data_IF_146271641006
#
_entry.id   IF_146271641006
#
_cell.length_a   1.000
_cell.length_b   1.000
_cell.length_c   1.000
_cell.angle_alpha   90.00
_cell.angle_beta   90.00
_cell.angle_gamma   90.00
#
_symmetry.space_group_name_H-M   'P 1'
#
loop_
_entity.id
_entity.type
_entity.pdbx_description
1 polymer ?
#
# COMPACT_ATOMS: atom_id res chain seq x y z
N UNK A 1 -63.82 -77.66 -1.98
CA UNK A 1 -63.20 -78.49 -3.19
C UNK A 1 -62.80 -77.29 -4.06
N UNK A 2 -61.42 -77.45 -4.56
CA UNK A 2 -61.03 -76.43 -5.62
C UNK A 2 -60.91 -75.01 -5.13
N UNK A 3 -60.32 -73.95 -5.21
CA UNK A 3 -59.41 -74.02 -6.37
C UNK A 3 -59.77 -73.04 -7.39
N UNK A 4 -59.08 -71.42 -7.51
CA UNK A 4 -58.69 -70.71 -8.31
C UNK A 4 -58.28 -69.44 -7.93
N UNK A 5 -56.96 -68.72 -7.59
CA UNK A 5 -55.97 -68.66 -8.51
C UNK A 5 -56.56 -67.45 -9.27
N UNK A 6 -55.93 -66.45 -8.55
CA UNK A 6 -55.93 -64.90 -9.80
C UNK A 6 -55.23 -63.93 -9.33
N UNK A 7 -53.51 -63.97 -9.68
CA UNK A 7 -52.78 -62.48 -9.11
C UNK A 7 -53.28 -61.31 -9.29
N UNK A 8 -52.89 -60.48 -8.27
CA UNK A 8 -52.95 -59.31 -7.98
C UNK A 8 -51.54 -58.46 -8.01
N UNK A 9 -51.06 -58.06 -9.26
CA UNK A 9 -49.82 -57.38 -9.07
C UNK A 9 -49.90 -56.19 -8.18
N UNK A 10 -49.04 -56.10 -7.27
CA UNK A 10 -49.48 -54.91 -6.07
C UNK A 10 -48.08 -54.05 -6.60
N UNK A 11 -48.34 -53.52 -7.69
CA UNK A 11 -47.15 -51.89 -7.56
C UNK A 11 -46.90 -51.64 -6.47
N UNK A 12 -45.79 -51.76 -5.60
CA UNK A 12 -44.94 -50.73 -4.99
C UNK A 12 -44.68 -49.19 -5.38
N UNK A 13 -45.79 -48.58 -5.27
CA UNK A 13 -45.11 -47.28 -5.74
C UNK A 13 -44.07 -46.61 -4.03
N UNK A 14 -42.89 -46.95 -4.40
CA UNK A 14 -41.68 -46.05 -3.58
C UNK A 14 -41.90 -45.26 -3.99
N UNK A 15 -42.12 -43.86 -3.42
CA UNK A 15 -42.65 -42.31 -3.21
C UNK A 15 -40.87 -42.23 -2.79
N UNK A 16 -40.23 -41.95 -3.41
CA UNK A 16 -38.76 -41.48 -3.59
C UNK A 16 -39.08 -39.79 -2.97
N UNK A 17 -38.99 -39.72 -1.79
CA UNK A 17 -38.90 -38.20 -1.13
C UNK A 17 -37.46 -37.73 -1.77
N UNK A 18 -37.23 -37.14 -2.73
CA UNK A 18 -36.17 -36.22 -3.84
C UNK A 18 -36.33 -34.83 -2.10
N UNK A 19 -35.02 -35.38 -1.63
CA UNK A 19 -34.95 -34.08 -0.78
C UNK A 19 -34.29 -32.69 -1.78
N UNK A 20 -35.60 -31.95 -1.95
CA UNK A 20 -35.01 -30.99 -2.43
C UNK A 20 -34.01 -30.20 -2.21
N UNK A 21 -32.73 -30.52 -2.88
CA UNK A 21 -31.43 -29.87 -3.15
C UNK A 21 -32.01 -28.32 -2.79
N UNK A 22 -31.73 -26.96 -2.78
CA UNK A 22 -32.21 -25.96 -2.46
C UNK A 22 -31.59 -24.92 -3.20
N UNK A 23 -31.93 -24.80 -4.80
CA UNK A 23 -31.21 -24.11 -5.64
C UNK A 23 -30.79 -22.30 -4.93
N UNK A 24 -30.03 -21.87 -5.33
CA UNK A 24 -29.54 -20.76 -4.91
C UNK A 24 -30.05 -19.78 -4.80
N UNK A 25 -30.75 -19.38 -3.22
CA UNK A 25 -31.67 -18.49 -2.49
C UNK A 25 -31.26 -17.60 -2.06
N UNK A 26 -31.59 -16.16 -2.31
CA UNK A 26 -31.20 -15.07 -1.30
C UNK A 26 -31.26 -14.96 -0.21
N UNK A 27 -30.37 -14.80 0.45
CA UNK A 27 -29.90 -14.49 2.15
C UNK A 27 -31.10 -14.39 3.20
N UNK A 28 -31.51 -15.33 3.98
CA UNK A 28 -33.13 -15.36 5.04
C UNK A 28 -32.74 -13.95 5.89
N UNK A 29 -34.09 -13.88 6.10
CA UNK A 29 -34.23 -12.87 6.88
C UNK A 29 -34.52 -11.11 6.77
N UNK A 30 -34.15 -11.07 5.45
CA UNK A 30 -34.44 -9.70 4.70
C UNK A 30 -33.13 -9.00 4.81
N UNK A 31 -31.84 -9.76 5.37
CA UNK A 31 -30.44 -9.34 5.31
C UNK A 31 -29.76 -9.52 4.22
N UNK A 32 -29.68 -8.25 3.90
CA UNK A 32 -28.54 -8.25 1.80
C UNK A 32 -27.01 -8.42 3.11
N UNK A 33 -26.49 -9.37 1.94
CA UNK A 33 -24.96 -9.52 2.07
C UNK A 33 -24.35 -8.28 1.39
N UNK A 34 -22.71 -7.95 1.92
CA UNK A 34 -22.17 -6.55 1.51
C UNK A 34 -20.91 -7.48 1.71
N UNK A 35 -19.93 -6.50 1.09
CA UNK A 35 -17.96 -6.73 1.39
C UNK A 35 -18.14 -5.35 1.26
N UNK A 36 -16.72 -4.56 1.36
CA UNK A 36 -15.95 -3.73 1.17
C UNK A 36 -14.38 -4.55 1.09
N UNK A 37 -13.92 -3.85 0.55
CA UNK A 37 -12.38 -4.14 0.28
C UNK A 37 -11.51 -2.29 0.25
N UNK A 38 -10.34 -2.69 0.28
CA UNK A 38 -9.22 -1.40 0.53
C UNK A 38 -7.73 -1.84 0.22
N UNK A 39 -7.01 -1.38 -0.13
CA UNK A 39 -5.67 -1.90 -0.23
C UNK A 39 -4.81 -0.70 0.56
N UNK A 40 -3.93 -1.14 1.69
CA UNK A 40 -3.13 -0.34 2.48
C UNK A 40 -1.87 -0.81 2.44
N UNK A 41 -0.89 0.40 1.93
CA UNK A 41 0.21 -0.11 1.84
C UNK A 41 0.17 -1.37 0.27
N UNK A 42 0.84 -2.62 0.61
CA UNK A 42 0.35 -4.12 0.04
C UNK A 42 -0.72 -4.71 0.22
N UNK A 43 -0.66 -4.46 1.44
CA UNK A 43 -2.19 -4.98 2.14
C UNK A 43 -4.00 -5.46 1.67
N UNK A 44 -4.15 -6.34 1.03
CA UNK A 44 -5.69 -5.88 0.80
C UNK A 44 -6.62 -6.29 2.26
N UNK A 45 -7.37 -5.43 2.67
CA UNK A 45 -8.47 -5.89 3.56
C UNK A 45 -9.96 -6.19 3.08
N UNK A 46 -10.22 -7.45 3.73
CA UNK A 46 -11.73 -7.82 2.90
C UNK A 46 -12.29 -7.81 4.34
N UNK A 47 -13.66 -6.54 4.04
CA UNK A 47 -14.72 -7.01 4.98
C UNK A 47 -16.23 -7.81 4.20
N UNK A 48 -16.47 -8.90 4.67
CA UNK A 48 -17.76 -9.28 4.35
C UNK A 48 -18.58 -9.69 5.58
N UNK A 49 -19.89 -9.41 5.27
CA UNK A 49 -21.22 -9.18 6.23
C UNK A 49 -22.73 -9.21 5.69
N UNK A 50 -23.23 -9.66 6.25
CA UNK A 50 -24.59 -9.40 6.08
C UNK A 50 -24.95 -8.52 7.13
N UNK A 51 -25.92 -7.75 6.44
CA UNK A 51 -26.30 -5.77 6.88
C UNK A 51 -27.59 -5.93 7.29
N UNK A 52 -28.19 -5.63 8.50
CA UNK A 52 -29.22 -5.66 8.97
C UNK A 52 -29.67 -4.17 8.80
N UNK A 53 -30.79 -4.12 8.68
CA UNK A 53 -31.64 -2.66 8.62
C UNK A 53 -32.13 -2.23 10.26
N UNK A 54 -32.35 -1.00 10.22
CA UNK A 54 -32.90 -0.39 11.22
C UNK A 54 -34.49 -0.50 11.48
N UNK A 55 -35.08 -0.43 10.56
CA UNK A 55 -36.19 -0.47 9.87
C UNK A 55 -37.38 -0.31 11.08
N UNK A 56 -37.02 1.13 11.68
CA UNK A 56 -38.16 1.80 12.36
C UNK A 56 -37.78 1.39 14.06
N UNK A 57 -36.99 0.82 14.19
CA UNK A 57 -35.93 0.58 15.70
C UNK A 57 -34.92 1.46 16.15
N UNK A 58 -35.13 2.53 15.61
CA UNK A 58 -34.73 3.98 16.12
C UNK A 58 -34.53 3.59 17.40
N UNK A 59 -34.01 4.00 18.03
CA UNK A 59 -33.08 3.82 19.68
C UNK A 59 -32.99 2.30 20.49
N UNK A 60 -33.82 1.94 19.73
CA UNK A 60 -33.50 0.32 20.29
C UNK A 60 -32.58 -0.70 19.30
N UNK A 61 -31.81 -0.08 18.72
CA UNK A 61 -30.56 -0.81 18.04
C UNK A 61 -29.19 -1.26 18.74
N UNK A 62 -28.68 -0.11 19.91
CA UNK A 62 -27.82 -0.16 20.81
C UNK A 62 -28.43 -0.61 22.27
N UNK A 63 -28.04 -1.53 23.05
CA UNK A 63 -28.66 -1.74 24.52
C UNK A 63 -29.82 -2.78 24.55
N UNK A 64 -30.40 -2.86 23.12
CA UNK A 64 -31.17 -3.65 23.04
C UNK A 64 -31.16 -4.87 22.06
N UNK A 65 -31.55 -5.15 20.50
CA UNK A 65 -30.80 -5.95 19.89
C UNK A 65 -29.96 -6.17 19.91
N UNK A 66 -28.88 -4.88 19.82
CA UNK A 66 -27.60 -5.69 19.89
C UNK A 66 -27.24 -5.19 21.62
N UNK A 67 -27.03 -6.44 22.57
CA UNK A 67 -26.66 -6.18 23.61
C UNK A 67 -25.35 -5.68 24.59
N UNK A 68 -25.43 -5.05 25.41
CA UNK A 68 -24.25 -4.87 25.99
C UNK A 68 -23.21 -6.04 26.41
N UNK A 69 -22.05 -5.73 26.13
CA UNK A 69 -20.44 -7.40 27.00
C UNK A 69 -21.01 -8.34 25.83
N UNK A 70 -21.53 -9.11 26.70
CA UNK A 70 -21.36 -11.07 26.20
C UNK A 70 -22.84 -11.35 26.49
N UNK A 71 -23.82 -12.01 26.51
CA UNK A 71 -24.68 -12.67 26.65
C UNK A 71 -24.72 -14.11 26.28
N UNK A 72 -25.48 -14.53 27.31
CA UNK A 72 -26.22 -16.57 26.54
C UNK A 72 -27.46 -16.44 25.59
N UNK A 73 -26.67 -16.46 24.35
CA UNK A 73 -27.79 -16.68 23.04
C UNK A 73 -28.93 -17.32 23.43
N UNK A 74 -28.60 -18.42 24.71
CA UNK A 74 -29.86 -19.10 24.37
C UNK A 74 -30.29 -20.58 23.74
N UNK A 75 -29.13 -20.36 22.83
CA UNK A 75 -28.98 -22.00 21.64
C UNK A 75 -27.45 -21.80 20.95
N UNK A 76 -26.87 -22.84 20.73
CA UNK A 76 -25.55 -23.21 20.26
C UNK A 76 -25.01 -23.44 21.73
N UNK A 77 -23.78 -23.99 21.40
CA UNK A 77 -23.14 -24.26 23.09
C UNK A 77 -22.14 -22.86 23.54
N UNK A 78 -22.24 -21.85 23.27
CA UNK A 78 -21.88 -20.59 23.44
C UNK A 78 -22.61 -20.52 25.09
N UNK A 79 -21.98 -20.13 25.90
CA UNK A 79 -22.75 -19.15 27.64
C UNK A 79 -22.47 -17.95 27.56
N UNK A 80 -21.43 -17.37 27.29
CA UNK A 80 -21.34 -15.96 26.67
C UNK A 80 -20.48 -15.45 25.74
N UNK A 81 -21.25 -15.03 24.81
CA UNK A 81 -21.00 -14.96 23.54
C UNK A 81 -20.97 -12.96 23.12
N UNK A 82 -20.46 -12.60 22.56
CA UNK A 82 -20.34 -11.28 21.95
C UNK A 82 -21.33 -10.88 20.43
N UNK A 83 -21.35 -9.69 20.23
CA UNK A 83 -22.26 -9.60 19.11
C UNK A 83 -21.55 -10.14 17.89
N UNK A 84 -22.16 -10.43 16.84
CA UNK A 84 -21.43 -10.86 15.90
C UNK A 84 -21.14 -9.68 14.66
N UNK A 85 -21.52 -8.53 15.13
CA UNK A 85 -21.15 -7.52 14.28
C UNK A 85 -21.35 -7.08 12.86
N UNK A 86 -23.13 -7.54 12.87
CA UNK A 86 -23.20 -7.84 11.72
C UNK A 86 -25.02 -9.16 11.51
N UNK A 87 -25.68 -9.56 10.46
CA UNK A 87 -26.76 -10.56 10.34
C UNK A 87 -26.13 -11.70 10.10
N UNK A 88 -27.22 -12.89 9.92
CA UNK A 88 -26.75 -14.32 9.89
C UNK A 88 -25.70 -14.94 10.28
N UNK A 89 -24.74 -15.25 9.30
CA UNK A 89 -23.04 -15.38 9.71
C UNK A 89 -22.06 -14.79 10.36
N UNK A 90 -21.25 -14.79 10.84
CA UNK A 90 -20.28 -13.76 11.34
C UNK A 90 -19.57 -12.99 10.18
N UNK A 91 -19.62 -11.66 10.80
CA UNK A 91 -18.72 -10.60 9.69
C UNK A 91 -16.90 -11.44 9.51
N UNK A 92 -16.93 -11.44 8.65
CA UNK A 92 -15.19 -11.78 8.54
C UNK A 92 -14.66 -10.27 8.17
N UNK A 93 -13.02 -10.41 8.46
CA UNK A 93 -12.05 -9.57 7.89
C UNK A 93 -11.08 -10.46 7.45
N UNK A 94 -10.53 -10.62 6.21
CA UNK A 94 -9.64 -10.69 5.82
C UNK A 94 -8.42 -10.07 5.50
N UNK A 95 -6.92 -10.50 5.46
CA UNK A 95 -5.99 -9.82 5.25
C UNK A 95 -4.68 -10.54 4.88
N UNK A 96 -4.30 -9.95 3.44
CA UNK A 96 -3.21 -10.22 2.72
C UNK A 96 -1.84 -10.46 3.48
N UNK A 97 -1.48 -9.72 4.56
CA UNK A 97 0.04 -9.53 5.21
C UNK A 97 -0.60 -9.42 6.62
N UNK A 98 0.59 -9.43 7.32
CA UNK A 98 0.29 -8.68 8.95
C UNK A 98 -0.14 -7.56 8.66
N UNK A 99 -1.07 -7.24 10.35
CA UNK A 99 -1.30 -6.18 10.23
C UNK A 99 -1.49 -6.04 11.97
N UNK A 100 -1.26 -4.66 12.07
CA UNK A 100 -1.77 -3.95 13.48
C UNK A 100 -3.29 -3.59 13.43
N UNK A 101 -3.86 -4.36 14.72
CA UNK A 101 -5.24 -3.44 14.92
C UNK A 101 -4.81 -2.68 16.32
N UNK A 102 -5.69 -1.12 16.10
CA UNK A 102 -4.86 -0.27 17.73
C UNK A 102 -3.63 -0.55 17.77
N UNK A 103 -2.73 -0.89 17.49
CA UNK A 103 -1.27 -0.57 17.12
C UNK A 103 -0.84 -2.23 17.81
N UNK A 104 -1.52 -3.28 17.65
CA UNK A 104 -1.76 -4.73 18.41
C UNK A 104 -1.72 -5.62 17.04
N UNK A 105 -0.51 -6.15 17.07
CA UNK A 105 -0.48 -7.43 16.01
C UNK A 105 -1.33 -8.32 15.75
N UNK A 106 -1.79 -8.52 14.71
CA UNK A 106 -2.64 -9.54 13.88
C UNK A 106 -2.07 -10.10 12.12
N UNK A 107 -1.64 -11.48 12.68
CA UNK A 107 -0.91 -12.11 11.54
C UNK A 107 -1.97 -11.98 10.25
N UNK A 108 -1.85 -12.16 8.94
CA UNK A 108 -2.53 -12.35 8.03
C UNK A 108 -3.55 -13.79 8.12
N UNK A 109 -4.68 -13.75 7.49
CA UNK A 109 -5.42 -14.37 7.47
C UNK A 109 -7.10 -14.18 7.52
N UNK A 110 -8.03 -14.88 7.66
CA UNK A 110 -9.06 -14.79 7.72
C UNK A 110 -9.94 -14.68 9.06
N UNK A 111 -10.41 -14.05 9.95
CA UNK A 111 -10.44 -14.12 10.93
C UNK A 111 -12.43 -13.61 11.02
N UNK A 112 -13.34 -14.74 11.69
CA UNK A 112 -14.23 -14.18 11.98
C UNK A 112 -14.70 -12.84 13.67
N UNK A 113 -15.40 -11.85 13.20
CA UNK A 113 -15.32 -10.65 13.68
C UNK A 113 -16.40 -10.05 14.64
N UNK A 114 -16.50 -9.65 16.14
CA UNK A 114 -17.06 -9.97 17.10
C UNK A 114 -17.16 -8.82 17.73
N UNK A 115 -17.84 -7.81 18.46
CA UNK A 115 -18.07 -6.79 19.14
C UNK A 115 -18.56 -6.92 20.36
N UNK A 116 -18.02 -6.97 21.13
CA UNK A 116 -18.70 -6.92 23.11
C UNK A 116 -18.83 -5.09 22.72
N UNK A 117 -20.26 -4.86 22.67
CA UNK A 117 -20.68 -3.70 22.86
C UNK A 117 -20.75 -2.80 24.42
N UNK A 118 -20.14 -1.91 24.14
CA UNK A 118 -20.42 -1.09 25.27
C UNK A 118 -20.40 0.78 24.94
N UNK A 119 -21.58 1.34 25.54
CA UNK A 119 -21.79 2.76 25.44
C UNK A 119 -20.16 3.70 25.78
N UNK A 120 -19.41 3.01 26.16
CA UNK A 120 -18.12 4.11 26.66
C UNK A 120 -17.42 3.17 26.16
N UNK A 121 -16.52 2.11 25.96
CA UNK A 121 -15.82 1.44 25.26
C UNK A 121 -16.28 0.02 24.86
N UNK A 122 -16.37 -0.03 23.26
CA UNK A 122 -16.78 -1.23 22.42
C UNK A 122 -15.20 -1.99 22.80
N UNK A 123 -15.11 -3.94 23.12
CA UNK A 123 -14.27 -4.61 22.79
C UNK A 123 -14.19 -5.53 21.06
N UNK A 124 -13.56 -4.85 20.24
CA UNK A 124 -13.27 -5.61 19.40
C UNK A 124 -12.80 -6.82 19.08
N UNK A 125 -13.33 -7.99 18.56
CA UNK A 125 -12.78 -9.39 18.80
C UNK A 125 -12.38 -10.46 17.19
N UNK A 126 -10.93 -10.65 17.09
CA UNK A 126 -10.91 -11.58 15.60
C UNK A 126 -10.57 -12.73 16.45
N UNK A 127 -11.52 -13.65 16.10
CA UNK A 127 -11.90 -15.18 16.21
C UNK A 127 -10.75 -15.72 15.23
N UNK A 128 -10.21 -16.42 14.94
CA UNK A 128 -9.67 -17.65 14.32
C UNK A 128 -10.96 -18.50 13.69
N UNK A 129 -12.23 -18.82 13.78
CA UNK A 129 -13.08 -19.30 13.27
C UNK A 129 -13.75 -18.27 12.30
N UNK A 130 -14.06 -17.94 11.27
CA UNK A 130 -13.89 -17.23 9.98
C UNK A 130 -15.80 -17.83 9.24
N UNK A 131 -16.14 -18.90 9.90
CA UNK A 131 -17.37 -19.98 9.25
C UNK A 131 -18.32 -19.74 9.87
N UNK A 132 -18.65 -19.88 10.91
CA UNK A 132 -19.99 -19.88 11.82
C UNK A 132 -20.95 -19.07 11.60
N UNK A 133 -22.40 -19.47 11.91
CA UNK A 133 -23.62 -18.73 11.82
C UNK A 133 -23.52 -17.83 13.18
N UNK A 134 -23.76 -16.89 13.19
CA UNK A 134 -23.88 -15.93 14.13
C UNK A 134 -22.59 -16.14 15.45
N UNK A 135 -23.25 -15.70 16.16
CA UNK A 135 -22.27 -16.36 17.69
C UNK A 135 -22.58 -17.40 18.50
N UNK A 136 -23.14 -18.19 18.30
CA UNK A 136 -23.99 -19.14 18.97
C UNK A 136 -22.93 -20.16 19.52
N UNK A 137 -21.55 -20.52 18.64
CA UNK A 137 -20.82 -21.04 19.06
C UNK A 137 -19.52 -20.53 19.00
N UNK A 138 -19.80 -19.37 19.69
CA UNK A 138 -18.40 -18.36 19.93
C UNK A 138 -17.98 -19.20 20.92
N UNK A 139 -16.30 -19.60 21.03
CA UNK A 139 -15.33 -19.77 21.86
C UNK A 139 -14.13 -18.34 22.44
N UNK A 140 -13.90 -18.36 23.06
CA UNK A 140 -13.03 -17.48 23.97
C UNK A 140 -11.61 -17.75 23.43
N UNK A 141 -11.59 -18.98 23.12
CA UNK A 141 -9.85 -19.86 23.00
C UNK A 141 -9.64 -19.81 21.50
N UNK A 142 -10.77 -19.45 20.62
CA UNK A 142 -10.61 -18.91 19.33
C UNK A 142 -9.97 -17.82 18.81
N UNK A 143 -10.07 -16.57 19.93
CA UNK A 143 -9.58 -15.19 20.20
C UNK A 143 -8.45 -15.12 19.31
N UNK A 144 -7.94 -14.67 18.35
CA UNK A 144 -6.35 -14.46 17.66
C UNK A 144 -6.38 -12.82 18.70
N UNK A 145 -7.19 -11.86 18.20
CA UNK A 145 -7.16 -10.50 19.32
C UNK A 145 -8.51 -9.92 19.75
N UNK A 146 -8.17 -9.53 20.69
CA UNK A 146 -8.78 -8.30 21.38
C UNK A 146 -8.59 -6.88 21.45
N UNK A 147 -9.27 -5.74 20.90
CA UNK A 147 -8.90 -4.64 21.21
C UNK A 147 -10.14 -3.81 21.17
N UNK A 148 -9.46 -2.40 22.63
CA UNK A 148 -10.93 -1.83 23.19
C UNK A 148 -10.87 -0.43 21.98
N UNK A 149 -11.98 0.01 21.78
CA UNK A 149 -11.95 1.19 20.85
C UNK A 149 -13.36 2.10 21.37
N UNK A 150 -13.20 3.08 21.26
CA UNK A 150 -14.49 4.19 21.85
C UNK A 150 -15.28 4.20 20.23
N UNK A 151 -16.74 3.77 20.71
CA UNK A 151 -17.90 4.36 19.76
C UNK A 151 -17.74 5.90 20.12
N UNK A 152 -18.78 6.08 18.93
CA UNK A 152 -18.56 7.92 18.66
C UNK A 152 -20.35 7.51 18.10
N UNK A 153 -21.12 8.68 18.49
CA UNK A 153 -22.58 9.02 17.84
C UNK A 153 -22.17 9.88 16.68
N UNK A 154 -23.29 9.29 15.48
CA UNK A 154 -23.15 10.37 14.27
C UNK A 154 -24.72 11.07 14.59
N UNK A 155 -24.57 12.14 13.65
CA UNK A 155 -25.33 12.90 13.93
C UNK A 155 -26.93 12.65 12.84
N UNK A 156 -26.86 11.89 12.07
CA UNK A 156 -27.69 10.88 11.05
C UNK A 156 -27.85 9.72 11.38
N UNK A 157 -28.57 9.40 11.46
CA UNK A 157 -29.17 7.45 11.80
C UNK A 157 -28.51 6.92 10.03
N UNK A 158 -27.92 5.76 10.54
CA UNK A 158 -27.62 4.99 9.09
C UNK A 158 -28.30 3.86 8.73
N UNK A 159 -29.32 3.92 8.01
CA UNK A 159 -30.33 2.54 8.28
C UNK A 159 -30.05 0.92 7.79
N UNK A 160 -29.13 1.28 6.75
CA UNK A 160 -28.32 -0.30 6.81
C UNK A 160 -27.31 -0.13 7.17
N UNK A 161 -26.50 -1.31 8.01
CA UNK A 161 -25.13 -1.29 8.53
C UNK A 161 -23.95 -1.28 7.67
N UNK A 162 -22.84 -1.08 7.52
CA UNK A 162 -22.21 -0.42 6.92
C UNK A 162 -20.70 -0.48 7.48
N UNK A 163 -19.75 -1.07 6.51
CA UNK A 163 -18.23 -0.82 6.60
C UNK A 163 -17.96 -0.14 6.03
N UNK A 164 -16.60 1.54 6.16
CA UNK A 164 -16.04 2.34 5.58
C UNK A 164 -15.17 2.28 6.24
N UNK A 165 -13.90 2.34 5.14
CA UNK A 165 -12.85 2.80 5.01
C UNK A 165 -12.24 4.60 5.27
N UNK A 166 -11.80 4.64 5.62
CA UNK A 166 -11.52 6.11 6.03
C UNK A 166 -9.94 6.78 6.47
N UNK A 167 -9.33 7.93 6.38
CA UNK A 167 -8.59 8.73 6.80
C UNK A 167 -7.08 7.63 6.10
N UNK A 168 -7.19 7.45 5.12
CA UNK A 168 -6.17 6.28 4.34
C UNK A 168 -4.89 7.43 4.19
N UNK A 169 -3.36 6.54 4.82
CA UNK A 169 -2.14 7.13 4.42
C UNK A 169 -1.51 6.00 3.82
N UNK A 170 -0.38 5.93 3.16
CA UNK A 170 0.57 4.89 2.69
C UNK A 170 0.85 3.80 3.46
N UNK A 171 0.63 3.62 4.66
CA UNK A 171 0.64 2.49 5.57
C UNK A 171 -0.51 2.05 6.57
N UNK A 172 -1.86 3.04 7.12
CA UNK A 172 -2.93 3.08 7.66
C UNK A 172 -4.37 3.19 6.95
N UNK A 173 -4.88 3.03 7.55
CA UNK A 173 -6.53 3.51 7.00
C UNK A 173 -7.53 3.00 8.46
N UNK A 174 -8.35 3.92 8.84
CA UNK A 174 -9.40 4.01 9.41
C UNK A 174 -10.71 2.82 9.20
N UNK A 175 -10.89 1.75 9.25
CA UNK A 175 -12.15 0.95 9.26
C UNK A 175 -13.35 1.66 10.57
N UNK A 176 -14.72 1.71 10.02
CA UNK A 176 -15.77 2.38 11.34
C UNK A 176 -16.73 1.29 10.62
N UNK A 177 -17.77 0.61 11.69
CA UNK A 177 -18.64 0.49 11.40
C UNK A 177 -19.51 1.07 11.89
N UNK A 178 -20.60 1.54 10.74
CA UNK A 178 -21.82 2.48 11.30
C UNK A 178 -23.06 1.93 10.96
N UNK A 179 -23.87 2.19 11.73
CA UNK A 179 -25.42 1.17 11.95
C UNK A 179 -26.06 2.51 13.07
N UNK A 180 -27.29 2.76 12.42
CA UNK A 180 -27.86 3.48 13.50
C UNK A 180 -27.48 5.16 13.45
N UNK A 181 -27.49 5.40 14.90
CA UNK A 181 -26.64 6.40 15.20
C UNK A 181 -25.33 6.56 16.07
N UNK A 182 -24.98 5.27 15.53
CA UNK A 182 -23.16 4.68 16.04
C UNK A 182 -22.51 4.15 15.31
N UNK A 183 -20.82 5.23 15.47
CA UNK A 183 -19.91 4.39 14.90
C UNK A 183 -18.53 4.09 15.74
N UNK A 184 -18.22 2.95 15.29
CA UNK A 184 -17.20 1.85 16.22
C UNK A 184 -16.15 2.17 15.22
N UNK A 185 -15.37 3.06 15.25
CA UNK A 185 -14.00 3.23 14.26
C UNK A 185 -12.56 2.48 14.95
N UNK A 186 -11.88 2.26 14.19
CA UNK A 186 -10.77 1.69 14.61
C UNK A 186 -9.53 1.33 13.62
N UNK A 187 -8.30 1.81 13.76
CA UNK A 187 -6.89 1.81 12.76
C UNK A 187 -6.38 1.07 12.78
N UNK A 188 -6.55 0.50 10.93
CA UNK A 188 -5.36 -1.01 10.38
C UNK A 188 -4.18 0.08 10.30
N UNK A 189 -3.43 -0.59 10.87
CA UNK A 189 -1.82 -0.11 9.95
C UNK A 189 -1.16 -1.44 9.47
N UNK A 190 -0.55 -1.48 8.80
CA UNK A 190 0.73 -2.15 7.96
C UNK A 190 2.33 -1.67 7.94
N UNK A 191 3.16 -3.03 8.02
CA UNK A 191 4.21 -2.47 7.55
C UNK A 191 4.78 -2.55 6.52
N UNK A 192 4.52 -1.42 5.60
CA UNK A 192 4.53 -0.92 3.89
C UNK A 192 5.93 -1.44 4.08
N UNK A 193 6.97 -0.86 4.92
CA UNK A 193 8.54 -1.21 4.36
C UNK A 193 8.84 -2.81 4.23
N UNK A 194 8.47 -3.50 5.44
CA UNK A 194 8.77 -4.93 5.46
C UNK A 194 7.78 -5.47 4.21
N UNK A 195 6.67 -5.73 4.24
CA UNK A 195 5.94 -6.36 3.02
C UNK A 195 6.60 -5.53 1.47
N UNK A 196 7.38 -4.75 1.21
CA UNK A 196 7.30 -4.40 0.13
C UNK A 196 8.83 -4.96 -0.34
N UNK A 197 9.63 -5.18 1.13
CA UNK A 197 10.91 -5.54 0.89
C UNK A 197 10.95 -7.42 1.01
N UNK A 198 10.04 -7.95 0.94
CA UNK A 198 9.22 -9.60 0.79
C UNK A 198 8.85 -9.62 -0.67
N UNK A 199 8.31 -8.86 -0.47
CA UNK A 199 7.89 -8.47 -2.25
C UNK A 199 9.06 -8.48 -3.18
N UNK A 200 9.63 -7.83 -3.09
CA UNK A 200 11.10 -7.61 -3.38
C UNK A 200 11.74 -8.74 -3.71
N UNK A 201 11.91 -9.62 -2.30
CA UNK A 201 12.79 -10.54 -2.60
C UNK A 201 12.56 -11.66 -3.05
N UNK A 202 11.28 -11.95 -3.28
CA UNK A 202 9.93 -12.57 -3.65
C UNK A 202 10.36 -12.68 -5.48
N UNK A 203 10.14 -11.48 -6.07
CA UNK A 203 9.67 -11.62 -7.57
C UNK A 203 11.26 -11.44 -7.78
N UNK A 204 12.07 -10.95 -7.82
CA UNK A 204 13.94 -10.74 -7.83
C UNK A 204 14.25 -12.57 -8.19
N UNK A 205 13.19 -13.11 -7.93
CA UNK A 205 13.49 -14.31 -7.96
C UNK A 205 12.71 -15.15 -9.10
N UNK A 206 11.58 -14.29 -9.36
CA UNK A 206 10.84 -15.06 -10.80
C UNK A 206 12.10 -14.23 -12.11
N UNK A 207 10.75 -14.35 -13.55
CA UNK A 207 11.62 -13.96 -14.39
C UNK A 207 11.46 -12.35 -14.14
N UNK A 208 11.00 -11.53 -13.28
CA UNK A 208 11.25 -10.42 -12.86
C UNK A 208 12.72 -10.44 -12.70
N UNK A 209 13.56 -10.88 -11.80
CA UNK A 209 14.89 -10.95 -11.78
C UNK A 209 15.78 -11.56 -12.83
N UNK A 210 15.42 -11.50 -13.98
CA UNK A 210 16.63 -11.88 -14.84
C UNK A 210 17.05 -10.84 -15.48
N UNK A 211 16.65 -9.64 -15.07
CA UNK A 211 16.86 -8.12 -15.94
C UNK A 211 17.59 -7.46 -14.78
N UNK A 212 18.51 -6.57 -15.21
CA UNK A 212 19.48 -5.76 -13.98
C UNK A 212 18.60 -4.86 -13.79
N UNK A 213 17.37 -3.93 -14.52
CA UNK A 213 16.56 -2.84 -14.08
C UNK A 213 15.82 -3.59 -12.81
N UNK A 214 15.09 -4.14 -12.75
CA UNK A 214 14.74 -4.87 -11.61
C UNK A 214 15.39 -4.64 -9.81
N UNK A 215 16.62 -4.87 -9.99
CA UNK A 215 17.53 -4.97 -8.88
C UNK A 215 17.34 -3.46 -8.57
N UNK A 216 18.05 -3.07 -9.85
CA UNK A 216 18.05 -1.34 -9.59
C UNK A 216 17.26 -0.34 -8.71
N UNK A 217 15.73 -0.73 -9.20
CA UNK A 217 14.13 -1.04 -8.88
C UNK A 217 14.33 -0.80 -7.50
N UNK A 218 14.72 -2.09 -6.44
CA UNK A 218 14.47 -2.51 -5.89
C UNK A 218 15.58 -1.25 -4.27
N UNK A 219 16.98 -1.50 -5.17
CA UNK A 219 17.95 -0.69 -4.89
C UNK A 219 17.63 0.47 -4.32
N UNK A 220 17.53 0.90 -5.77
CA UNK A 220 16.71 2.86 -5.30
C UNK A 220 15.67 3.18 -4.40
N UNK A 221 14.18 1.98 -4.44
CA UNK A 221 13.51 2.24 -3.93
C UNK A 221 13.87 2.33 -2.32
N UNK A 222 14.88 1.67 -2.09
CA UNK A 222 15.52 1.29 -0.23
C UNK A 222 16.23 2.55 -0.18
N UNK A 223 17.16 3.11 -0.72
CA UNK A 223 17.85 4.48 -1.09
C UNK A 223 16.83 5.53 -0.82
N UNK A 224 15.37 5.68 -1.23
CA UNK A 224 14.73 6.88 -1.24
C UNK A 224 14.29 6.82 0.25
N UNK A 225 13.82 6.05 0.73
CA UNK A 225 13.32 5.88 2.36
C UNK A 225 14.90 6.06 2.89
N UNK A 226 15.97 5.44 2.49
CA UNK A 226 17.25 5.39 3.59
C UNK A 226 16.64 4.04 4.71
N UNK A 227 15.82 2.57 4.08
CA UNK A 227 15.84 1.84 4.69
C UNK A 227 16.80 0.45 3.93
N UNK A 228 17.45 -0.55 5.02
CA UNK A 228 17.71 -1.74 4.34
C UNK A 228 18.67 -1.45 3.32
N UNK A 229 19.71 -0.60 3.68
CA UNK A 229 20.59 -0.46 3.01
C UNK A 229 21.96 -1.29 2.71
N UNK A 230 22.22 -2.09 3.37
CA UNK A 230 23.41 -3.36 3.34
C UNK A 230 22.34 -4.28 1.95
N UNK A 231 21.01 -4.79 2.51
CA UNK A 231 20.73 -5.41 1.29
C UNK A 231 20.56 -4.52 -0.42
N UNK A 232 20.03 -3.33 -0.23
CA UNK A 232 20.32 -2.69 -1.17
C UNK A 232 21.25 -2.97 -1.84
N UNK A 233 22.49 -2.80 -1.20
CA UNK A 233 24.04 -2.84 -2.07
C UNK A 233 24.17 -3.64 -2.37
N UNK A 234 23.46 -4.69 -1.97
CA UNK A 234 23.78 -6.29 -2.98
C UNK A 234 22.90 -6.24 -3.82
N UNK A 235 21.51 -5.41 -3.86
CA UNK A 235 20.69 -6.02 -5.38
C UNK A 235 21.85 -4.77 -6.11
N UNK A 236 22.29 -3.73 -5.56
CA UNK A 236 22.82 -2.41 -6.74
C UNK A 236 24.10 -2.96 -7.30
N UNK A 237 24.89 -4.23 -6.52
CA UNK A 237 25.61 -5.01 -7.02
C UNK A 237 25.34 -6.19 -7.88
N UNK A 238 24.16 -6.35 -7.94
CA UNK A 238 23.82 -7.04 -8.86
C UNK A 238 23.22 -6.61 -10.16
N UNK A 239 22.36 -5.44 -9.99
CA UNK A 239 22.04 -4.61 -11.01
C UNK A 239 23.51 -3.88 -11.76
N UNK A 240 24.61 -3.66 -10.99
CA UNK A 240 25.50 -3.17 -11.69
C UNK A 240 26.37 -4.56 -12.29
N UNK A 241 26.26 -5.57 -12.38
CA UNK A 241 27.05 -6.50 -12.86
C UNK A 241 26.99 -7.04 -14.32
N UNK A 242 27.29 -7.63 -15.23
CA UNK A 242 27.76 -7.83 -16.52
C UNK A 242 26.71 -8.92 -16.95
N UNK A 243 26.67 -9.97 -15.55
CA UNK A 243 25.92 -11.51 -15.53
C UNK A 243 24.52 -10.44 -15.86
N UNK A 244 23.84 -9.48 -15.08
CA UNK A 244 22.41 -8.91 -15.41
C UNK A 244 22.22 -8.05 -16.41
N UNK A 245 23.12 -7.66 -17.30
CA UNK A 245 23.84 -6.54 -18.43
C UNK A 245 23.16 -4.73 -17.67
N UNK A 246 23.65 -4.51 -16.55
CA UNK A 246 23.78 -3.34 -16.19
C UNK A 246 25.36 -2.87 -15.81
N UNK A 247 26.10 -3.70 -16.47
CA UNK A 247 27.53 -3.16 -16.03
C UNK A 247 27.99 -2.14 -16.98
N UNK A 248 26.97 -1.35 -17.79
CA UNK A 248 27.11 -0.46 -18.65
C UNK A 248 26.01 0.83 -18.12
N UNK A 249 25.08 0.28 -17.18
CA UNK A 249 24.20 0.98 -17.11
C UNK A 249 24.35 2.59 -16.04
N UNK A 250 25.05 3.36 -16.19
CA UNK A 250 25.05 4.63 -15.70
C UNK A 250 24.24 4.68 -14.18
N UNK A 251 22.67 4.11 -14.64
CA UNK A 251 22.21 4.33 -13.41
C UNK A 251 21.89 2.98 -12.12
N UNK A 252 22.72 2.37 -12.65
CA UNK A 252 22.58 1.08 -11.47
C UNK A 252 23.87 1.57 -10.77
N UNK A 253 24.94 1.81 -11.25
CA UNK A 253 26.46 2.22 -10.53
C UNK A 253 26.03 3.70 -9.83
N UNK A 254 25.31 4.81 -10.39
CA UNK A 254 24.80 5.75 -9.46
C UNK A 254 24.14 5.31 -8.38
N UNK A 255 23.02 4.56 -8.53
CA UNK A 255 22.61 3.82 -7.37
C UNK A 255 23.26 3.65 -6.49
N UNK A 256 23.99 2.40 -6.61
CA UNK A 256 25.06 1.77 -5.88
C UNK A 256 25.86 2.52 -4.96
N UNK A 257 26.57 3.80 -5.80
CA UNK A 257 27.29 5.39 -4.97
C UNK A 257 27.20 5.69 -4.45
N UNK A 258 25.48 5.51 -4.40
CA UNK A 258 24.39 6.74 -3.31
C UNK A 258 24.05 5.82 -2.30
N UNK A 259 24.19 4.37 -2.30
CA UNK A 259 23.81 3.69 -1.26
C UNK A 259 25.18 3.71 -0.19
N UNK A 260 26.31 3.27 -1.50
CA UNK A 260 27.52 3.43 -0.83
C UNK A 260 27.85 4.57 0.52
N UNK A 261 27.81 5.94 -0.32
CA UNK A 261 27.42 7.63 0.81
C UNK A 261 26.33 7.36 1.50
N UNK A 262 25.29 6.88 1.52
CA UNK A 262 23.93 6.55 2.81
C UNK A 262 24.80 5.62 3.70
N UNK A 263 25.93 4.68 3.37
CA UNK A 263 26.42 3.63 4.28
C UNK A 263 27.18 4.38 5.03
N UNK A 264 28.00 5.90 4.75
CA UNK A 264 29.48 6.11 4.97
C UNK A 264 30.44 5.65 4.32
N UNK A 265 30.19 4.89 3.37
CA UNK A 265 31.50 4.25 2.00
C UNK A 265 31.91 5.31 1.53
N UNK A 266 32.61 6.54 1.64
CA UNK A 266 32.59 7.77 0.68
C UNK A 266 33.66 7.38 -0.24
N UNK A 267 34.19 6.58 -0.03
CA UNK A 267 35.97 6.18 -0.96
C UNK A 267 35.29 5.74 -1.63
N UNK A 268 34.27 4.52 -1.47
CA UNK A 268 33.99 3.72 -2.41
C UNK A 268 33.22 3.88 -3.01
N UNK A 269 32.21 4.98 -2.94
CA UNK A 269 30.77 5.85 -3.66
C UNK A 269 31.85 6.83 -5.05
N UNK A 270 32.90 7.17 -4.20
CA UNK A 270 33.65 7.79 -5.08
C UNK A 270 34.22 7.53 -6.42
N UNK A 271 34.47 6.06 -5.95
CA UNK A 271 35.15 4.77 -7.47
C UNK A 271 33.88 5.04 -8.01
N UNK A 272 32.92 4.44 -7.02
CA UNK A 272 32.10 3.63 -8.23
C UNK A 272 31.02 4.74 -9.19
N UNK A 273 31.05 6.03 -8.45
CA UNK A 273 30.73 7.03 -9.43
C UNK A 273 31.40 7.36 -10.45
N UNK A 274 32.47 7.16 -10.36
CA UNK A 274 33.88 7.95 -11.67
C UNK A 274 33.80 6.48 -12.29
N UNK A 275 32.95 5.23 -12.34
CA UNK A 275 33.47 4.05 -13.14
C UNK A 275 31.71 4.34 -13.65
N UNK A 276 30.60 4.84 -13.07
CA UNK A 276 29.36 4.92 -13.56
C UNK A 276 29.92 5.76 -14.71
N UNK A 277 30.68 7.08 -14.95
CA UNK A 277 30.40 8.41 -15.47
C UNK A 277 31.14 7.73 -16.81
N UNK A 278 32.03 7.04 -17.02
CA UNK A 278 32.30 6.28 -18.01
C UNK A 278 31.10 5.84 -19.12
N UNK A 279 29.97 5.55 -18.87
CA UNK A 279 29.13 4.95 -19.26
C UNK A 279 28.28 5.92 -19.29
N UNK A 280 27.72 7.01 -18.57
CA UNK A 280 26.76 7.91 -18.75
C UNK A 280 26.64 8.66 -19.73
N UNK A 281 25.33 8.58 -20.35
CA UNK A 281 25.15 9.75 -21.79
C UNK A 281 24.82 11.55 -21.49
N UNK A 282 24.77 12.04 -22.48
CA UNK A 282 25.05 13.57 -21.84
C UNK A 282 23.41 14.18 -20.96
N UNK A 283 22.54 13.55 -21.09
CA UNK A 283 21.39 13.68 -20.15
C UNK A 283 21.27 13.24 -18.97
N UNK A 284 21.99 12.13 -18.80
CA UNK A 284 22.36 11.36 -17.44
C UNK A 284 23.25 12.09 -16.66
N UNK A 285 24.60 12.21 -16.98
CA UNK A 285 25.68 13.69 -16.68
C UNK A 285 24.79 14.85 -16.60
N UNK A 286 24.19 15.63 -17.16
CA UNK A 286 23.14 16.52 -16.85
C UNK A 286 22.55 16.08 -15.33
N UNK A 287 21.54 15.22 -15.44
CA UNK A 287 20.53 15.00 -14.03
C UNK A 287 21.54 14.95 -13.26
N UNK A 288 22.67 14.41 -12.72
CA UNK A 288 23.69 14.15 -12.18
C UNK A 288 24.10 15.14 -11.44
N UNK A 289 24.50 16.45 -12.14
CA UNK A 289 24.95 17.55 -11.76
C UNK A 289 23.77 18.39 -11.04
N UNK A 290 22.87 18.24 -11.55
CA UNK A 290 21.27 18.65 -10.87
C UNK A 290 21.37 18.36 -9.91
N UNK A 291 21.16 17.05 -9.71
CA UNK A 291 20.82 16.33 -8.05
C UNK A 291 22.10 16.57 -7.45
N UNK A 292 23.58 17.10 -7.28
CA UNK A 292 24.23 17.66 -6.98
C UNK A 292 23.64 19.27 -6.29
N UNK A 293 23.31 20.08 -7.25
CA UNK A 293 23.11 21.32 -6.82
C UNK A 293 22.19 21.55 -5.59
N UNK A 294 21.35 20.43 -5.92
CA UNK A 294 19.70 20.13 -4.72
C UNK A 294 20.21 19.65 -3.71
N UNK A 295 21.70 19.22 -3.52
CA UNK A 295 22.43 17.99 -2.45
C UNK A 295 23.40 19.69 -2.06
N UNK A 296 23.52 20.92 -2.39
CA UNK A 296 23.98 21.98 -2.35
C UNK A 296 25.71 21.71 -2.19
N UNK A 297 25.94 21.04 -3.29
CA UNK A 297 27.46 20.62 -3.89
C UNK A 297 28.34 21.27 -4.91
N UNK A 298 27.28 22.66 -5.14
CA UNK A 298 27.84 23.52 -6.19
C UNK A 298 28.86 23.34 -6.84
N UNK A 299 30.14 23.11 -5.99
CA UNK A 299 31.31 22.99 -6.65
C UNK A 299 31.72 21.83 -7.60
N UNK A 300 31.35 20.99 -7.05
CA UNK A 300 31.30 19.57 -7.25
C UNK A 300 29.95 19.51 -8.87
N UNK A 301 28.87 19.88 -8.35
CA UNK A 301 28.03 20.37 -10.01
C UNK A 301 28.68 20.77 -11.07
N UNK A 302 29.11 21.78 -10.48
CA UNK A 302 30.16 22.53 -11.68
C UNK A 302 31.19 21.78 -12.31
N UNK A 303 31.88 20.80 -11.95
CA UNK A 303 32.88 20.04 -12.30
C UNK A 303 32.07 19.21 -13.26
N UNK A 304 31.32 18.81 -12.77
CA UNK A 304 30.19 17.74 -13.65
C UNK A 304 29.51 18.19 -14.87
N UNK A 305 29.01 19.60 -14.57
CA UNK A 305 28.68 20.63 -15.85
C UNK A 305 29.91 20.74 -17.02
N UNK A 306 30.65 20.93 -16.81
CA UNK A 306 32.10 20.92 -17.31
C UNK A 306 32.36 20.08 -18.07
N UNK A 307 32.62 18.41 -17.30
CA UNK A 307 32.86 17.35 -18.12
C UNK A 307 31.32 17.42 -18.99
N UNK A 308 30.36 17.39 -18.71
CA UNK A 308 29.10 17.38 -19.68
C UNK A 308 29.65 18.00 -20.95
N UNK A 309 30.05 19.35 -20.76
CA UNK A 309 29.93 20.31 -22.01
C UNK A 309 31.37 20.05 -22.71
N UNK A 310 31.96 19.70 -22.08
CA UNK A 310 33.54 18.83 -23.07
C UNK A 310 33.07 17.32 -23.26
N UNK A 311 32.33 17.04 -23.44
CA UNK A 311 31.87 15.48 -24.05
C UNK A 311 31.15 15.63 -25.13
N UNK A 312 30.41 16.86 -24.31
CA UNK A 312 29.40 17.05 -25.86
C UNK A 312 29.14 18.98 -25.71
N UNK A 313 29.96 19.11 -26.35
CA UNK A 313 29.71 20.95 -26.95
C UNK A 313 28.93 21.23 -27.31
N UNK A 314 28.40 22.32 -26.93
CA UNK A 314 27.16 23.31 -27.84
C UNK A 314 26.11 22.69 -27.84
N UNK A 315 25.55 21.97 -27.12
CA UNK A 315 24.00 21.33 -26.83
C UNK A 315 23.43 22.10 -25.90
N UNK A 316 22.25 22.49 -26.48
CA UNK A 316 21.47 23.47 -24.99
C UNK A 316 21.48 22.91 -24.00
N UNK A 317 21.07 21.26 -23.72
CA UNK A 317 20.89 20.50 -22.18
C UNK A 317 22.79 21.56 -21.41
N UNK A 318 24.00 20.74 -22.22
CA UNK A 318 25.29 20.89 -21.64
C UNK A 318 25.24 22.67 -21.34
N UNK A 319 24.88 23.30 -22.44
CA UNK A 319 25.18 24.71 -22.29
C UNK A 319 24.27 25.38 -20.72
N UNK A 320 23.14 24.75 -20.51
CA UNK A 320 21.76 25.09 -19.28
C UNK A 320 22.60 24.40 -18.10
N UNK A 321 23.55 23.81 -18.43
CA UNK A 321 24.06 22.99 -17.05
C UNK A 321 25.45 23.92 -16.84
N UNK A 322 26.48 24.64 -17.32
CA UNK A 322 27.20 25.17 -17.40
C UNK A 322 26.21 26.85 -16.81
N UNK A 323 25.29 27.32 -17.32
CA UNK A 323 24.92 28.69 -16.44
C UNK A 323 24.56 28.15 -15.15
N UNK A 324 23.49 26.94 -15.34
CA UNK A 324 23.37 26.91 -13.28
C UNK A 324 24.84 26.40 -12.69
N UNK A 325 25.72 25.82 -12.93
CA UNK A 325 26.67 25.72 -12.13
C UNK A 325 27.37 26.85 -11.88
N UNK A 326 27.51 27.78 -12.57
CA UNK A 326 28.57 28.71 -12.64
C UNK A 326 27.73 29.41 -11.81
N UNK A 327 26.44 30.16 -12.31
CA UNK A 327 25.14 30.54 -11.17
C UNK A 327 25.70 30.27 -9.60
N UNK A 328 25.17 28.85 -9.34
CA UNK A 328 25.49 28.39 -8.52
C UNK A 328 26.55 28.71 -7.30
N UNK A 329 28.31 28.87 -7.88
CA UNK A 329 29.08 29.50 -7.24
C UNK A 329 29.62 30.49 -7.46
N UNK A 330 28.45 31.56 -7.47
CA UNK A 330 27.99 33.17 -7.61
C UNK A 330 29.01 33.54 -8.66
N UNK A 331 29.44 32.84 -9.69
CA UNK A 331 30.18 33.42 -11.03
C UNK A 331 29.22 34.01 -12.19
N UNK A 332 28.51 34.88 -11.84
CA UNK A 332 27.52 34.94 -12.32
C UNK A 332 27.64 35.78 -14.71
N UNK A 333 28.88 35.86 -14.08
CA UNK A 333 29.93 36.64 -15.29
C UNK A 333 30.24 35.54 -16.74
N UNK A 334 30.81 34.64 -16.06
CA UNK A 334 30.61 32.90 -16.56
C UNK A 334 28.84 32.25 -17.20
N UNK A 335 28.00 32.28 -15.77
CA UNK A 335 26.77 32.00 -16.10
C UNK A 335 25.85 33.00 -17.29
N UNK A 336 26.49 33.86 -17.33
CA UNK A 336 25.75 35.39 -17.95
C UNK A 336 26.21 34.35 -19.80
N UNK A 337 27.70 34.27 -19.67
CA UNK A 337 28.14 34.02 -21.21
C UNK A 337 27.56 32.53 -21.46
N UNK A 338 27.47 31.98 -20.82
CA UNK A 338 27.07 30.53 -21.45
C UNK A 338 25.17 30.27 -21.65
N UNK A 339 24.60 31.42 -20.97
CA UNK A 339 23.12 31.85 -21.27
C UNK A 339 22.87 32.18 -22.40
N UNK A 340 23.69 33.70 -22.84
CA UNK A 340 23.75 33.57 -24.13
C UNK A 340 24.08 32.74 -25.29
N UNK A 341 24.91 32.25 -25.06
CA UNK A 341 25.03 30.78 -25.97
C UNK A 341 23.94 29.92 -26.01
N UNK A 342 23.67 29.72 -24.81
CA UNK A 342 22.33 28.87 -25.04
C UNK A 342 20.91 28.96 -25.62
N UNK A 343 20.84 30.33 -25.71
CA UNK A 343 19.32 31.21 -26.26
C UNK A 343 19.42 31.03 -27.82
N UNK A 344 20.08 31.12 -28.56
CA UNK A 344 19.73 30.72 -29.91
C UNK A 344 19.32 29.19 -30.24
N UNK A 345 19.72 28.01 -28.95
CA UNK A 345 19.93 26.98 -29.01
C UNK A 345 18.85 26.06 -28.37
N UNK A 346 17.72 27.32 -27.84
CA UNK A 346 16.64 26.61 -27.04
C UNK A 346 15.61 26.18 -27.79
N UNK A 347 15.09 24.76 -27.45
CA UNK A 347 14.55 23.79 -28.76
C UNK A 347 13.15 24.27 -28.32
N UNK A 348 12.45 25.02 -28.00
CA UNK A 348 10.94 25.29 -27.88
C UNK A 348 10.91 26.92 -26.91
N UNK A 349 10.09 27.82 -27.23
CA UNK A 349 9.72 29.05 -26.77
C UNK A 349 9.31 28.84 -24.98
N UNK A 350 8.86 27.78 -24.67
CA UNK A 350 9.20 28.00 -23.11
C UNK A 350 10.53 27.83 -22.47
N UNK A 351 11.30 27.47 -23.05
CA UNK A 351 12.89 27.09 -22.34
C UNK A 351 13.40 28.62 -23.01
N UNK A 352 13.32 29.17 -24.35
CA UNK A 352 13.52 30.29 -24.91
C UNK A 352 12.74 31.89 -23.49
N UNK A 353 12.12 31.42 -23.25
CA UNK A 353 11.48 32.22 -22.20
C UNK A 353 12.44 32.39 -21.16
N UNK A 354 12.56 31.01 -20.90
CA UNK A 354 13.07 30.78 -19.59
C UNK A 354 14.65 31.10 -19.51
N UNK A 355 15.76 30.71 -20.39
CA UNK A 355 16.62 31.42 -20.58
C UNK A 355 16.75 32.95 -20.80
N UNK A 356 15.78 33.48 -21.40
CA UNK A 356 15.73 35.07 -21.26
C UNK A 356 15.27 35.58 -19.87
N UNK A 357 14.44 34.72 -19.18
CA UNK A 357 14.75 35.28 -17.95
C UNK A 357 15.60 35.38 -17.07
N UNK A 358 16.72 34.43 -17.13
CA UNK A 358 17.57 33.74 -16.50
C UNK A 358 19.05 34.86 -16.70
N UNK A 359 19.17 35.17 -17.98
CA UNK A 359 19.90 36.42 -18.52
C UNK A 359 19.72 37.39 -17.88
N UNK A 360 17.99 37.86 -17.33
CA UNK A 360 17.56 39.56 -16.78
C UNK A 360 18.54 39.32 -15.12
N UNK A 361 17.85 38.07 -14.58
CA UNK A 361 18.64 37.88 -13.18
C UNK A 361 20.05 38.05 -13.01
N UNK A 362 21.03 37.22 -14.25
CA UNK A 362 22.36 37.30 -14.20
C UNK A 362 23.03 38.64 -14.61
N UNK A 363 22.35 39.29 -15.12
CA UNK A 363 22.78 40.87 -15.45
C UNK A 363 22.75 41.70 -13.64
N UNK A 364 21.61 41.47 -13.18
CA UNK A 364 21.53 41.94 -11.50
C UNK A 364 22.21 41.12 -10.90
N UNK A 365 23.45 40.50 -11.15
CA UNK A 365 24.20 39.68 -10.40
C UNK A 365 23.04 38.74 -9.08
N UNK A 366 22.01 38.53 -9.93
CA UNK A 366 21.55 37.24 -9.08
C UNK A 366 21.46 36.02 -9.65
N UNK A 367 21.13 34.70 -8.35
CA UNK A 367 21.48 33.71 -8.78
C UNK A 367 20.16 32.90 -9.37
N UNK A 368 20.51 31.63 -10.23
CA UNK A 368 19.29 31.49 -11.37
C UNK A 368 18.92 29.73 -10.96
N UNK A 369 19.26 29.46 -9.54
CA UNK A 369 18.69 28.22 -9.65
C UNK A 369 17.76 27.86 -8.50
#
# INVERSE_FOLDING_TARGET
MKKYLSALIGIFLSAISLAQIPLTVAPSGGNKKAAVSERVGLTDVVITYDRPGVKGREGKVWGELVPVGFTDPGFGNSKSAPWRAGANENTTFKFTNDVKIQGQSLPAGKYGFFIAYSPEECTLIFSKNSTSWGHYFYNAAEDALRVKVKPQALEKSVEWLKYEFMNETENSATVALQWEKLSIPFTIEVDYVKDQLESFRRELRTENGFIWQSWDQAAAWCLQRSVNLEEALLWADTASSAIFGGDKAFIAWSTKAQIQEKLGRNEEAAATMKMAMAFASMNEIHQYGRRLLQQKKTKEALEIFKTNYSKNPNQFTTLMGLVRGYSAVADYKNALKYANLALPLAPNEQNKTSVTAMIVKLKEGKDVN
#
